data_IF_888212746936
#
_entry.id   IF_888212746936
#
_cell.length_a   1.000
_cell.length_b   1.000
_cell.length_c   1.000
_cell.angle_alpha   90.00
_cell.angle_beta   90.00
_cell.angle_gamma   90.00
#
_symmetry.space_group_name_H-M   'P 1'
#
loop_
_entity.id
_entity.type
_entity.pdbx_description
1 polymer ?
#
# COMPACT_ATOMS: atom_id res chain seq x y z
N UNK A 1 -29.49 5.66 18.20
CA UNK A 1 -29.00 5.86 17.08
C UNK A 1 -28.09 5.48 16.89
N UNK A 2 -28.40 4.77 14.99
CA UNK A 2 -27.80 3.77 14.53
C UNK A 2 -26.53 4.96 13.85
N UNK A 3 -24.90 4.46 14.39
CA UNK A 3 -24.24 5.14 13.91
C UNK A 3 -24.04 4.13 12.42
N UNK A 4 -24.40 4.59 11.25
CA UNK A 4 -24.06 4.02 9.93
C UNK A 4 -22.94 4.25 9.32
N UNK A 5 -21.94 3.15 9.88
CA UNK A 5 -20.34 3.17 9.35
C UNK A 5 -20.26 3.12 8.19
N UNK A 6 -18.82 3.98 8.07
CA UNK A 6 -18.39 4.44 6.54
C UNK A 6 -18.54 2.63 5.95
N UNK A 7 -18.67 2.18 4.96
CA UNK A 7 -18.64 0.93 3.90
C UNK A 7 -18.39 1.37 2.66
N UNK A 8 -17.10 1.73 1.89
CA UNK A 8 -16.84 1.95 0.85
C UNK A 8 -16.16 0.33 0.02
N UNK A 9 -16.22 0.57 -1.36
CA UNK A 9 -15.72 -0.36 -1.92
C UNK A 9 -15.12 -0.25 -2.94
N UNK A 10 -13.88 -0.53 -2.98
CA UNK A 10 -12.88 0.19 -4.25
C UNK A 10 -12.18 -1.11 -4.99
N UNK A 11 -11.78 -1.33 -6.62
CA UNK A 11 -11.67 -2.11 -7.64
C UNK A 11 -10.63 -1.33 -8.83
N UNK A 12 -10.06 -2.84 -8.43
CA UNK A 12 -8.51 -2.83 -9.37
C UNK A 12 -8.99 -3.87 -10.57
N UNK A 13 -8.36 -4.09 -11.48
CA UNK A 13 -8.51 -5.09 -12.62
C UNK A 13 -7.20 -5.26 -12.99
N UNK A 14 -6.43 -6.51 -12.93
CA UNK A 14 -5.33 -6.59 -13.95
C UNK A 14 -5.46 -8.20 -15.16
N UNK A 15 -4.85 -7.98 -15.64
CA UNK A 15 -5.06 -9.15 -16.92
C UNK A 15 -3.23 -9.50 -17.00
N UNK A 16 -3.37 -10.95 -17.35
CA UNK A 16 -2.13 -11.62 -17.76
C UNK A 16 -2.08 -12.38 -19.01
N UNK A 17 -0.83 -12.25 -19.93
CA UNK A 17 -1.21 -13.12 -21.18
C UNK A 17 -0.08 -13.24 -21.75
N UNK A 18 0.42 -14.89 -21.67
CA UNK A 18 1.15 -15.96 -22.18
C UNK A 18 2.21 -16.19 -20.53
N UNK A 19 3.42 -17.34 -20.74
CA UNK A 19 4.36 -17.65 -20.02
C UNK A 19 4.67 -16.55 -18.85
N UNK A 20 5.31 -16.99 -17.88
CA UNK A 20 5.61 -16.33 -17.02
C UNK A 20 6.75 -15.39 -17.22
N UNK A 21 7.88 -15.82 -18.18
CA UNK A 21 9.08 -15.08 -18.48
C UNK A 21 8.62 -14.51 -19.68
N UNK A 22 8.18 -14.12 -20.89
CA UNK A 22 7.85 -13.84 -21.69
C UNK A 22 6.41 -13.01 -21.74
N UNK A 23 5.32 -13.52 -20.94
CA UNK A 23 4.24 -12.61 -20.75
C UNK A 23 4.04 -11.29 -20.66
N UNK A 24 3.08 -10.63 -20.39
CA UNK A 24 2.64 -8.96 -20.59
C UNK A 24 1.48 -9.21 -19.77
N UNK A 25 1.88 -8.46 -18.54
CA UNK A 25 0.30 -8.06 -17.39
C UNK A 25 -0.01 -6.75 -17.82
N UNK A 26 -1.15 -6.28 -17.63
CA UNK A 26 -1.67 -4.58 -17.86
C UNK A 26 -2.69 -4.82 -16.21
N UNK A 27 -2.48 -3.89 -15.22
CA UNK A 27 -3.12 -3.16 -14.45
C UNK A 27 -4.24 -1.89 -14.11
N UNK A 28 -4.99 -1.98 -14.08
CA UNK A 28 -5.88 -0.53 -14.27
C UNK A 28 -6.77 -0.57 -12.50
N UNK A 29 -6.78 1.18 -12.38
CA UNK A 29 -8.08 1.26 -11.46
C UNK A 29 -9.13 2.07 -11.40
N UNK A 30 -10.32 1.50 -11.01
CA UNK A 30 -11.63 2.32 -11.23
C UNK A 30 -11.61 3.67 -10.65
N UNK A 31 -10.43 4.38 -10.65
CA UNK A 31 -10.07 6.22 -10.27
C UNK A 31 -9.81 6.30 -12.09
N UNK A 32 -9.07 5.42 -12.50
CA UNK A 32 -8.01 6.16 -13.39
C UNK A 32 -6.71 6.40 -13.16
N UNK A 33 -6.44 6.42 -11.60
CA UNK A 33 -5.52 7.01 -11.19
C UNK A 33 -3.97 5.99 -11.76
N UNK A 34 -4.51 4.45 -12.38
CA UNK A 34 -3.36 3.98 -12.61
C UNK A 34 -3.59 3.50 -13.88
N UNK A 35 -2.78 2.80 -14.66
CA UNK A 35 -3.52 2.77 -15.79
C UNK A 35 -1.85 2.14 -16.68
N UNK A 36 -1.20 1.10 -16.08
CA UNK A 36 0.14 0.65 -16.79
C UNK A 36 0.39 -1.03 -16.83
N UNK A 37 1.15 -1.15 -17.59
CA UNK A 37 1.81 -2.32 -17.67
C UNK A 37 2.41 -2.91 -16.72
N UNK A 38 2.96 -4.33 -16.86
CA UNK A 38 3.68 -4.69 -15.64
C UNK A 38 4.26 -6.01 -16.06
N UNK A 39 5.07 -6.73 -16.03
CA UNK A 39 6.21 -8.61 -16.07
C UNK A 39 6.77 -8.91 -15.45
N UNK A 40 7.21 -9.79 -15.02
CA UNK A 40 8.01 -10.55 -14.52
C UNK A 40 9.56 -9.63 -14.51
N UNK A 41 10.21 -8.96 -15.16
CA UNK A 41 11.36 -7.85 -14.70
C UNK A 41 10.87 -7.19 -14.45
N UNK A 42 10.09 -6.42 -14.35
CA UNK A 42 9.33 -5.04 -13.49
C UNK A 42 9.18 -5.77 -12.03
N UNK A 43 9.19 -7.15 -11.58
CA UNK A 43 9.16 -7.61 -10.02
C UNK A 43 11.05 -7.84 -9.45
N UNK A 44 11.63 -7.86 -10.28
CA UNK A 44 12.92 -8.91 -9.85
C UNK A 44 13.96 -8.06 -10.02
N UNK A 45 13.84 -7.03 -10.45
CA UNK A 45 14.73 -5.96 -10.93
C UNK A 45 14.34 -4.38 -10.86
N UNK A 46 15.46 -3.81 -9.93
CA UNK A 46 15.61 -2.17 -9.65
C UNK A 46 15.43 -1.02 -10.27
N UNK A 47 15.91 -1.85 -11.83
CA UNK A 47 15.91 -1.00 -12.89
C UNK A 47 14.96 -1.24 -14.25
N UNK A 48 14.20 -2.02 -13.41
CA UNK A 48 12.75 -2.56 -14.64
C UNK A 48 12.40 -0.53 -15.48
N UNK A 49 12.18 -0.74 -16.82
CA UNK A 49 11.67 0.29 -17.68
C UNK A 49 10.08 1.08 -16.48
N UNK A 50 9.50 1.63 -17.09
CA UNK A 50 8.69 2.95 -16.45
C UNK A 50 7.04 1.85 -16.32
N UNK A 51 7.18 0.96 -15.76
CA UNK A 51 6.15 -0.36 -15.71
C UNK A 51 5.85 -0.34 -14.20
N UNK A 52 4.68 -0.83 -13.83
CA UNK A 52 4.40 -0.98 -12.13
C UNK A 52 4.95 -2.59 -12.15
N UNK A 53 4.78 -2.53 -10.69
CA UNK A 53 4.77 -3.78 -10.10
C UNK A 53 3.80 -3.93 -8.86
N UNK A 54 2.91 -5.17 -8.22
CA UNK A 54 2.01 -5.02 -7.19
C UNK A 54 2.85 -4.77 -5.93
N UNK A 55 4.30 -5.13 -5.83
CA UNK A 55 4.87 -4.53 -4.62
C UNK A 55 4.85 -2.76 -4.76
N UNK A 56 5.18 -2.28 -5.64
CA UNK A 56 5.18 -0.77 -5.13
C UNK A 56 3.71 -0.14 -4.98
N UNK A 57 2.78 -1.10 -5.52
CA UNK A 57 1.41 -0.52 -5.17
C UNK A 57 0.77 -0.61 -3.97
N UNK A 58 0.99 -1.96 -3.25
CA UNK A 58 1.52 -2.40 -1.68
C UNK A 58 1.83 -1.15 -0.83
N UNK A 59 3.27 -0.79 -1.27
CA UNK A 59 3.83 0.27 -0.69
C UNK A 59 3.30 1.70 -0.89
N UNK A 60 2.81 1.86 -1.63
CA UNK A 60 1.93 3.15 -2.19
C UNK A 60 0.60 3.23 -1.51
N UNK A 61 -0.24 2.03 -1.42
CA UNK A 61 -1.08 2.10 -0.37
C UNK A 61 -0.96 1.77 1.36
N UNK A 62 0.33 1.59 1.38
CA UNK A 62 0.52 1.53 3.21
C UNK A 62 1.18 2.68 3.33
N UNK A 63 2.05 3.84 2.73
CA UNK A 63 2.63 5.04 2.61
C UNK A 63 1.28 6.07 2.88
N UNK A 64 0.73 5.73 1.73
CA UNK A 64 -0.87 6.57 2.04
C UNK A 64 -1.73 6.40 3.34
N UNK A 65 -1.86 5.68 3.31
CA UNK A 65 -2.87 4.90 4.83
C UNK A 65 -2.08 5.83 6.14
N UNK A 66 -0.32 5.39 5.87
CA UNK A 66 -0.01 5.58 7.28
C UNK A 66 0.04 7.26 7.31
N UNK A 67 0.41 7.27 6.19
CA UNK A 67 1.20 9.35 6.12
C UNK A 67 -0.69 9.96 6.82
N UNK A 68 -1.62 9.66 6.22
CA UNK A 68 -3.07 9.62 6.45
C UNK A 68 -3.48 9.90 8.40
N UNK A 69 -3.32 7.91 8.43
CA UNK A 69 -3.07 8.10 9.95
C UNK A 69 -2.39 9.08 11.08
N UNK A 70 -1.62 9.53 10.62
CA UNK A 70 -0.39 10.19 11.38
C UNK A 70 -0.84 11.71 11.24
N UNK A 71 -1.36 12.16 9.90
CA UNK A 71 -1.74 13.81 10.02
C UNK A 71 -3.04 13.87 10.68
N UNK A 72 -3.99 12.72 11.10
CA UNK A 72 -5.09 12.32 12.04
C UNK A 72 -4.85 12.48 13.22
N UNK A 73 -3.84 11.67 13.45
CA UNK A 73 -3.48 11.65 15.11
C UNK A 73 -3.17 13.34 15.66
N UNK A 74 -2.03 13.95 14.73
CA UNK A 74 -1.33 15.12 15.41
C UNK A 74 -2.36 15.69 15.45
N UNK A 75 -3.69 15.71 14.35
CA UNK A 75 -4.94 16.68 14.49
C UNK A 75 -5.54 16.71 16.04
N UNK A 76 -5.92 15.32 16.01
CA UNK A 76 -6.51 14.82 17.59
C UNK A 76 -5.82 15.24 18.68
N UNK A 77 -4.38 15.58 18.67
CA UNK A 77 -3.91 15.69 20.24
C UNK A 77 -3.55 17.65 19.38
N UNK A 78 -4.27 18.06 18.33
CA UNK A 78 -4.63 19.62 18.56
C UNK A 78 -3.07 20.10 17.80
N UNK A 79 -2.38 19.42 16.97
CA UNK A 79 -1.31 20.00 16.59
C UNK A 79 -2.04 20.76 14.85
N UNK A 80 -1.46 22.01 15.01
CA UNK A 80 -2.06 22.59 13.26
C UNK A 80 -0.97 22.87 12.35
N UNK A 81 -1.13 23.02 10.82
CA UNK A 81 -0.03 23.11 10.51
C UNK A 81 0.61 21.81 9.85
N UNK A 82 0.33 21.13 10.22
CA UNK A 82 0.21 18.97 10.11
C UNK A 82 0.65 18.93 8.48
N UNK A 83 1.80 18.76 8.10
CA UNK A 83 2.79 17.68 7.01
C UNK A 83 3.45 17.00 7.07
N UNK A 84 3.04 15.97 6.82
CA UNK A 84 3.79 14.58 6.80
C UNK A 84 3.90 13.76 5.34
N UNK A 85 5.19 13.17 4.95
CA UNK A 85 5.35 12.33 4.24
C UNK A 85 5.85 11.02 4.03
N UNK A 86 5.13 10.26 3.71
CA UNK A 86 5.41 8.83 4.30
C UNK A 86 6.34 8.01 2.72
N UNK A 87 6.98 7.74 2.84
CA UNK A 87 8.05 6.64 2.23
C UNK A 87 7.67 4.78 2.92
N UNK A 88 7.55 3.60 1.79
CA UNK A 88 7.32 2.43 1.89
C UNK A 88 8.26 1.62 1.23
N UNK A 89 9.31 1.04 1.83
CA UNK A 89 10.53 -0.06 0.58
C UNK A 89 9.70 -1.30 1.24
N UNK A 90 9.21 -1.82 0.16
CA UNK A 90 9.02 -3.29 0.02
C UNK A 90 9.71 -4.43 -0.35
N UNK A 91 10.03 -5.49 0.33
CA UNK A 91 10.85 -6.41 -0.02
C UNK A 91 10.43 -7.96 -0.20
N UNK A 92 10.19 -7.87 -1.58
CA UNK A 92 10.25 -9.16 -2.23
C UNK A 92 11.37 -10.12 -2.45
N UNK A 93 11.16 -11.39 -1.34
CA UNK A 93 12.13 -12.18 -1.65
C UNK A 93 12.17 -13.31 -2.09
N UNK A 94 12.67 -14.54 -3.00
CA UNK A 94 12.86 -15.61 -3.15
C UNK A 94 13.04 -16.24 -2.04
N UNK A 95 12.12 -17.39 -1.65
CA UNK A 95 12.38 -18.26 -0.32
C UNK A 95 12.39 -19.82 -1.22
N UNK A 96 12.64 -20.77 0.07
CA UNK A 96 13.06 -22.37 -0.66
C UNK A 96 11.00 -22.54 -0.80
N UNK A 97 10.36 -21.88 -0.69
CA UNK A 97 9.33 -21.90 -0.77
C UNK A 97 8.25 -21.03 -1.91
N UNK A 98 9.79 -20.56 -2.56
CA UNK A 98 8.51 -19.42 -3.14
C UNK A 98 8.85 -18.03 -3.32
N UNK A 99 8.44 -16.83 -4.09
CA UNK A 99 8.44 -15.62 -3.63
C UNK A 99 7.74 -15.17 -2.34
N UNK A 100 7.96 -14.20 -1.81
CA UNK A 100 7.23 -13.80 -0.67
C UNK A 100 7.90 -12.62 -0.33
N UNK A 101 6.79 -11.56 0.16
CA UNK A 101 6.94 -9.87 0.58
C UNK A 101 6.99 -10.30 2.53
N UNK A 102 8.80 -10.18 2.87
CA UNK A 102 9.28 -10.23 3.81
C UNK A 102 9.44 -9.25 4.78
N UNK A 103 9.15 -8.08 4.32
CA UNK A 103 9.11 -7.05 4.50
C UNK A 103 9.63 -5.67 4.37
N UNK A 104 8.22 -4.60 5.07
CA UNK A 104 7.85 -3.47 4.60
C UNK A 104 8.82 -2.41 4.96
N UNK A 105 9.60 -1.58 5.20
CA UNK A 105 10.00 -0.43 5.69
C UNK A 105 9.49 0.81 5.52
N UNK A 106 8.97 1.54 6.85
CA UNK A 106 8.17 2.15 6.19
C UNK A 106 9.53 3.67 7.43
N UNK A 107 9.35 4.88 6.28
CA UNK A 107 9.64 6.21 7.21
C UNK A 107 9.09 7.17 6.49
N UNK A 108 9.33 8.18 7.28
CA UNK A 108 8.43 9.13 8.07
C UNK A 108 9.28 10.44 8.02
N UNK A 109 8.95 11.57 7.57
CA UNK A 109 9.08 13.07 7.51
C UNK A 109 7.92 13.38 7.82
N UNK A 110 7.87 15.10 9.27
CA UNK A 110 6.08 15.31 9.16
C UNK A 110 6.79 16.88 10.21
N UNK A 111 5.84 17.89 9.90
CA UNK A 111 5.83 19.03 10.70
C UNK A 111 4.91 19.67 10.89
N UNK A 112 4.23 20.06 12.36
CA UNK A 112 3.21 20.84 12.68
C UNK A 112 3.66 21.84 13.72
N UNK A 113 2.96 22.99 14.09
CA UNK A 113 3.18 24.26 14.76
C UNK A 113 3.75 23.46 16.38
N UNK A 114 4.42 23.63 16.82
CA UNK A 114 4.83 23.15 18.29
C UNK A 114 4.76 21.79 18.17
N UNK A 115 5.33 21.07 17.17
CA UNK A 115 5.36 19.88 17.68
C UNK A 115 7.00 19.52 18.00
N UNK A 116 6.61 18.09 19.07
CA UNK A 116 8.15 17.69 19.56
C UNK A 116 8.64 16.56 18.69
N UNK A 117 9.34 15.88 19.17
CA UNK A 117 10.01 14.97 18.52
C UNK A 117 9.33 13.86 19.25
N UNK A 118 9.22 13.81 20.69
CA UNK A 118 8.63 12.59 21.02
C UNK A 118 7.19 12.09 21.04
N UNK A 119 6.48 13.42 20.74
CA UNK A 119 5.07 13.09 20.52
C UNK A 119 4.96 12.17 18.90
N UNK A 120 5.89 13.02 17.77
CA UNK A 120 5.80 12.13 16.41
C UNK A 120 6.85 11.23 16.27
N UNK A 121 7.14 10.96 17.54
CA UNK A 121 7.81 9.32 17.42
C UNK A 121 6.56 8.50 18.03
N UNK A 122 6.21 8.92 18.74
CA UNK A 122 4.54 8.06 19.29
C UNK A 122 3.51 8.03 19.10
N UNK A 123 2.71 9.11 18.22
CA UNK A 123 1.86 9.21 17.22
C UNK A 123 2.38 8.24 15.98
N UNK A 124 3.75 8.71 15.24
CA UNK A 124 4.01 7.49 14.44
C UNK A 124 4.27 6.40 14.92
N UNK A 125 4.67 5.52 15.86
CA UNK A 125 4.72 3.78 16.29
C UNK A 125 3.41 3.70 16.29
N UNK A 126 2.39 4.91 17.07
CA UNK A 126 0.74 4.27 17.35
C UNK A 126 0.09 3.93 15.76
N UNK A 127 0.28 4.94 14.42
CA UNK A 127 -0.42 5.02 13.20
C UNK A 127 -0.14 3.50 12.44
N UNK A 128 1.35 3.38 12.67
CA UNK A 128 2.13 1.71 12.23
C UNK A 128 1.33 0.92 12.55
N UNK A 129 0.27 0.93 13.42
CA UNK A 129 -0.29 -0.59 14.13
C UNK A 129 -1.52 -0.21 14.14
N UNK A 130 -2.20 0.83 13.31
CA UNK A 130 -4.03 1.19 13.26
C UNK A 130 -4.16 1.50 12.07
N UNK A 131 -3.27 1.88 11.09
CA UNK A 131 -3.72 2.35 10.03
C UNK A 131 -4.47 1.27 9.52
N UNK A 132 -5.65 1.31 8.73
CA UNK A 132 -6.65 0.12 7.96
C UNK A 132 -5.28 -0.72 7.10
N UNK A 133 -4.17 -0.06 6.27
CA UNK A 133 -3.22 -0.99 5.52
C UNK A 133 -2.29 -1.98 6.33
N UNK A 134 -1.98 -1.08 7.42
CA UNK A 134 -1.12 -1.91 8.45
C UNK A 134 -2.05 -3.45 8.94
N UNK A 135 -3.02 -3.20 9.16
CA UNK A 135 -3.76 -4.09 9.64
C UNK A 135 -4.53 -5.19 8.59
N UNK A 136 -4.82 -4.67 7.55
CA UNK A 136 -4.75 -5.65 6.38
C UNK A 136 -3.61 -6.33 5.95
N UNK A 137 -2.94 -5.87 6.18
CA UNK A 137 -0.84 -6.40 5.63
C UNK A 137 -0.41 -7.66 7.33
N UNK A 138 -1.07 -7.45 7.92
CA UNK A 138 -0.86 -8.30 9.62
C UNK A 138 -2.09 -9.82 9.14
N UNK A 139 -2.81 -9.31 8.36
CA UNK A 139 -4.12 -10.34 8.05
C UNK A 139 -5.00 -10.12 7.44
N UNK A 140 -5.86 -9.90 6.38
CA UNK A 140 -7.34 -10.30 6.49
C UNK A 140 -7.86 -11.16 5.31
N UNK A 141 -8.88 -11.46 5.66
CA UNK A 141 -9.96 -12.19 4.85
C UNK A 141 -9.67 -11.87 3.50
N UNK A 142 -9.08 -13.36 2.93
CA UNK A 142 -9.52 -13.58 0.93
C UNK A 142 -10.26 -13.99 0.83
N UNK A 143 -10.88 -13.41 0.37
CA UNK A 143 -12.49 -14.84 -0.25
C UNK A 143 -12.42 -14.84 -1.71
N UNK A 144 -12.61 -16.08 -2.58
CA UNK A 144 -12.67 -16.07 -4.22
C UNK A 144 -13.83 -16.11 -4.21
N UNK A 145 -14.60 -15.13 -4.58
CA UNK A 145 -16.10 -15.06 -4.85
C UNK A 145 -16.41 -16.00 -6.78
N UNK A 146 -15.78 -15.92 -7.51
CA UNK A 146 -16.37 -16.38 -8.33
C UNK A 146 -15.06 -17.29 -9.48
N UNK A 147 -15.16 -18.17 -10.30
CA UNK A 147 -14.58 -18.88 -11.40
C UNK A 147 -14.97 -19.52 -12.30
N UNK A 148 -14.72 -19.00 -13.97
CA UNK A 148 -15.15 -19.24 -14.95
C UNK A 148 -13.83 -19.35 -15.79
N UNK A 149 -14.14 -20.71 -16.23
CA UNK A 149 -13.34 -20.80 -18.10
C UNK A 149 -14.07 -19.79 -19.35
N UNK A 150 -13.47 -19.12 -19.64
CA UNK A 150 -14.09 -18.18 -21.10
C UNK A 150 -13.17 -19.03 -22.09
N UNK A 151 -13.70 -19.76 -22.99
CA UNK A 151 -13.85 -20.68 -23.88
C UNK A 151 -14.54 -19.91 -25.33
#
# INVERSE_FOLDING_TARGET
MLVMGIQVRRRAEARWAGTVPTGVGHIRTASKALDSDYSLRSRETDDAPLNTNPEELIGAGLAGCFAMSVANLLEQEGYDGVEVTANAVVRLEETGAGYRITEIGLSVTGRADGLADDDFARLTDQAKRTCPVSLALAGTTITLAQTKVVS
#
